data_IF_142687217796
#
_entry.id   IF_142687217796
#
_cell.length_a   1.000
_cell.length_b   1.000
_cell.length_c   1.000
_cell.angle_alpha   90.00
_cell.angle_beta   90.00
_cell.angle_gamma   90.00
#
_symmetry.space_group_name_H-M   'P 1'
#
loop_
_entity.id
_entity.type
_entity.pdbx_description
1 polymer ?
#
# COMPACT_ATOMS: atom_id res chain seq x y z
N UNK A 1 28.63 19.02 4.51
CA UNK A 1 27.49 19.15 3.36
C UNK A 1 26.32 18.25 4.18
N UNK A 2 25.32 19.50 4.83
CA UNK A 2 23.92 19.43 5.66
C UNK A 2 22.82 19.18 4.35
N UNK A 3 22.36 17.68 4.61
CA UNK A 3 21.14 17.00 4.10
C UNK A 3 20.02 17.58 4.70
N UNK A 4 19.37 18.38 4.09
CA UNK A 4 17.97 18.78 4.13
C UNK A 4 16.81 17.46 4.42
N UNK A 5 16.37 17.50 5.68
CA UNK A 5 15.13 16.31 6.23
C UNK A 5 14.53 16.94 6.76
N UNK A 6 13.08 16.29 6.52
CA UNK A 6 11.83 16.75 7.02
C UNK A 6 12.07 16.73 8.51
N UNK A 7 11.16 17.51 9.35
CA UNK A 7 10.92 17.35 11.00
C UNK A 7 10.51 16.17 11.10
N UNK A 8 10.68 15.47 12.02
CA UNK A 8 10.23 14.39 12.62
C UNK A 8 8.79 14.59 12.65
N UNK A 9 7.81 15.40 13.01
CA UNK A 9 6.36 15.48 12.65
C UNK A 9 6.06 15.48 11.59
N UNK A 10 6.83 16.16 10.54
CA UNK A 10 6.47 16.02 8.93
C UNK A 10 6.58 14.53 8.51
N UNK A 11 7.43 14.19 8.56
CA UNK A 11 7.84 13.00 8.21
C UNK A 11 7.12 11.90 8.80
N UNK A 12 6.53 11.92 10.50
CA UNK A 12 5.54 10.56 10.75
C UNK A 12 4.12 10.60 9.43
N UNK A 13 3.81 12.33 9.55
CA UNK A 13 2.97 12.40 8.49
C UNK A 13 2.72 11.93 6.75
N UNK A 14 4.15 12.59 6.47
CA UNK A 14 4.61 11.76 5.21
C UNK A 14 4.63 10.40 5.17
N UNK A 15 5.26 9.64 5.80
CA UNK A 15 5.39 8.29 5.72
C UNK A 15 4.08 7.64 5.90
N UNK A 16 3.12 7.88 7.20
CA UNK A 16 1.49 7.28 7.31
C UNK A 16 0.59 7.28 6.08
N UNK A 17 0.97 8.85 5.35
CA UNK A 17 -0.15 8.75 4.90
C UNK A 17 0.45 8.32 3.51
N UNK A 18 1.64 8.29 3.02
CA UNK A 18 1.90 7.43 1.72
C UNK A 18 2.18 6.09 2.14
N UNK A 19 2.04 5.34 2.94
CA UNK A 19 2.08 4.21 3.39
C UNK A 19 0.54 3.62 3.44
N UNK A 20 -0.59 4.77 3.85
CA UNK A 20 -1.83 4.09 3.79
C UNK A 20 -2.50 4.52 1.72
N UNK A 21 -2.23 5.71 1.48
CA UNK A 21 -2.85 5.92 0.52
C UNK A 21 -2.01 4.92 -0.87
N UNK A 22 -0.95 4.91 -0.98
CA UNK A 22 -0.42 4.57 -2.12
C UNK A 22 -0.04 3.05 -2.15
N UNK A 23 0.24 2.38 -1.16
CA UNK A 23 0.63 0.77 -0.49
C UNK A 23 -0.28 -0.30 -0.39
N UNK A 24 -1.99 0.67 0.53
CA UNK A 24 -2.00 0.23 0.75
C UNK A 24 -2.52 -1.21 1.72
N UNK A 25 -0.56 -0.76 2.47
CA UNK A 25 -0.60 -1.72 3.17
C UNK A 25 0.59 -3.02 2.76
N UNK A 26 0.55 -4.07 1.69
CA UNK A 26 1.07 -4.60 1.37
C UNK A 26 2.73 -4.97 1.93
N UNK A 27 3.19 -6.41 1.89
CA UNK A 27 4.20 -7.40 1.75
C UNK A 27 5.74 -6.62 2.52
N UNK A 28 5.82 -5.29 1.56
CA UNK A 28 6.88 -4.69 2.32
C UNK A 28 6.11 -3.85 3.40
N UNK A 29 5.08 -4.01 4.08
CA UNK A 29 4.58 -3.91 5.00
C UNK A 29 5.11 -3.33 6.73
N UNK A 30 5.31 -4.55 7.25
CA UNK A 30 6.18 -4.54 8.17
C UNK A 30 7.83 -3.88 8.61
N UNK A 31 8.42 -3.70 7.24
CA UNK A 31 9.48 -2.69 7.24
C UNK A 31 8.63 -1.48 7.17
N UNK A 32 7.68 -1.16 6.45
CA UNK A 32 7.48 0.54 6.71
C UNK A 32 6.63 0.80 7.86
N UNK A 33 5.98 -0.14 8.52
CA UNK A 33 5.41 0.21 10.01
C UNK A 33 6.69 -0.01 10.70
N UNK A 34 7.99 -1.07 10.78
CA UNK A 34 8.76 -0.59 11.47
C UNK A 34 9.85 0.57 10.65
N UNK A 35 9.83 1.36 10.22
CA UNK A 35 10.23 2.72 9.96
C UNK A 35 9.34 3.90 10.79
N UNK A 36 8.01 3.72 10.58
CA UNK A 36 7.23 4.49 11.59
C UNK A 36 7.48 4.10 13.44
N UNK A 37 7.90 2.93 13.62
CA UNK A 37 8.04 2.42 14.69
C UNK A 37 9.68 3.61 15.29
N UNK A 38 10.73 3.10 14.27
CA UNK A 38 11.76 3.78 14.76
C UNK A 38 11.83 5.26 14.77
N UNK A 39 10.89 6.23 14.01
CA UNK A 39 10.76 7.07 13.94
C UNK A 39 10.02 7.51 15.26
N UNK A 40 9.22 7.20 15.74
CA UNK A 40 8.67 7.40 17.06
C UNK A 40 9.29 7.17 18.12
N UNK A 41 9.99 5.99 17.92
CA UNK A 41 11.40 5.41 19.50
C UNK A 41 12.59 6.37 19.21
N UNK A 42 12.72 6.63 18.64
CA UNK A 42 13.82 7.67 18.34
C UNK A 42 13.77 9.15 18.55
N UNK A 43 12.65 9.23 17.99
CA UNK A 43 12.73 10.62 17.69
C UNK A 43 11.31 11.21 17.80
N UNK A 44 10.44 10.35 18.64
CA UNK A 44 9.21 10.60 19.83
C UNK A 44 8.75 12.02 20.26
N UNK A 45 10.39 12.43 21.08
CA UNK A 45 10.41 13.57 22.04
C UNK A 45 10.46 14.79 21.22
N UNK A 46 10.82 14.14 20.03
CA UNK A 46 11.31 15.65 19.10
C UNK A 46 9.69 15.88 18.06
N UNK A 47 8.73 15.23 18.08
CA UNK A 47 7.47 15.05 17.59
C UNK A 47 6.50 15.97 18.23
N UNK A 48 6.18 16.91 17.88
CA UNK A 48 4.61 17.42 18.17
C UNK A 48 3.40 17.26 18.12
N UNK A 49 2.95 16.40 18.68
CA UNK A 49 2.01 15.37 18.30
C UNK A 49 0.62 15.82 18.27
N UNK A 50 0.26 17.40 19.33
CA UNK A 50 -0.50 18.23 18.53
C UNK A 50 -0.96 18.76 17.16
N UNK A 51 0.70 18.95 16.77
CA UNK A 51 0.45 19.63 15.76
C UNK A 51 0.39 18.80 14.69
N UNK A 52 0.52 17.37 14.45
CA UNK A 52 0.79 16.21 14.24
C UNK A 52 -0.81 15.80 13.48
N UNK A 53 -1.67 16.01 14.38
CA UNK A 53 -3.34 15.82 14.45
C UNK A 53 -4.21 17.02 13.51
N UNK A 54 -3.29 18.30 14.36
CA UNK A 54 -4.19 19.40 13.44
C UNK A 54 -3.77 19.64 11.34
N UNK A 55 -2.45 19.08 11.45
CA UNK A 55 -1.71 19.02 10.29
C UNK A 55 -2.58 17.66 9.54
N UNK A 56 -3.31 16.74 10.27
CA UNK A 56 -3.39 15.40 9.49
C UNK A 56 -5.03 15.51 8.98
N UNK A 57 -5.73 16.44 10.29
CA UNK A 57 -7.14 16.95 9.70
C UNK A 57 -7.10 18.06 8.29
N UNK A 58 -5.86 19.09 8.44
CA UNK A 58 -5.84 20.19 7.25
C UNK A 58 -5.86 19.50 5.90
N UNK A 59 -5.31 18.28 5.85
CA UNK A 59 -4.64 17.66 4.60
C UNK A 59 -5.73 16.32 4.20
N UNK A 60 -6.68 16.47 4.83
CA UNK A 60 -7.59 15.33 4.99
C UNK A 60 -6.84 14.20 4.95
N UNK A 61 -5.66 13.82 6.17
CA UNK A 61 -5.25 12.73 6.27
C UNK A 61 -5.25 12.03 7.54
N UNK A 62 -6.08 12.34 8.49
CA UNK A 62 -6.62 12.50 9.74
C UNK A 62 -6.62 10.67 9.96
N UNK A 63 -7.22 10.04 8.85
CA UNK A 63 -7.84 8.40 8.77
C UNK A 63 -6.25 7.64 8.07
N UNK A 64 -5.71 8.26 7.43
CA UNK A 64 -4.69 7.07 7.29
C UNK A 64 -3.65 7.57 8.35
N UNK A 65 -3.53 8.53 8.53
CA UNK A 65 -2.30 8.74 9.90
C UNK A 65 -2.98 7.58 11.33
N UNK A 66 -3.79 7.70 11.50
CA UNK A 66 -4.63 7.08 12.48
C UNK A 66 -4.38 5.34 12.32
N UNK A 67 -4.74 5.26 10.80
CA UNK A 67 -4.93 3.59 10.73
C UNK A 67 -3.07 3.30 10.35
N UNK A 68 -1.90 4.15 9.64
CA UNK A 68 -1.07 3.59 10.33
C UNK A 68 -0.62 3.45 11.45
N UNK A 69 -0.58 4.57 12.30
CA UNK A 69 -0.18 4.66 13.80
C UNK A 69 -0.97 3.32 14.42
N UNK A 70 -2.06 2.94 14.64
CA UNK A 70 -2.88 2.14 15.39
C UNK A 70 -2.08 0.87 14.82
N UNK A 71 -1.71 0.69 14.03
CA UNK A 71 -1.36 -0.71 13.11
C UNK A 71 0.33 -0.55 13.31
N UNK A 72 0.53 -0.20 13.37
CA UNK A 72 2.24 0.54 13.77
C UNK A 72 2.63 -0.13 15.58
N UNK A 73 1.09 0.99 16.35
CA UNK A 73 1.59 0.27 17.95
C UNK A 73 0.86 -1.32 17.92
N UNK A 74 0.15 -1.72 17.19
CA UNK A 74 -0.26 -3.35 17.16
C UNK A 74 0.51 -4.17 17.23
N UNK A 75 1.69 -3.52 15.88
CA UNK A 75 2.44 -4.82 15.21
C UNK A 75 4.40 -4.50 16.51
N UNK A 76 4.22 -3.05 16.74
CA UNK A 76 5.30 -3.19 17.64
C UNK A 76 5.50 -2.46 19.48
N UNK A 77 3.92 -2.57 19.94
CA UNK A 77 3.76 -1.91 21.15
C UNK A 77 4.48 -0.35 21.00
N UNK A 78 4.50 0.14 20.00
CA UNK A 78 5.06 1.80 19.63
C UNK A 78 4.41 2.56 20.32
N UNK A 79 5.33 3.23 21.84
CA UNK A 79 5.12 4.54 22.58
C UNK A 79 4.56 5.61 21.63
N UNK A 80 3.50 5.72 22.17
CA UNK A 80 2.35 6.95 22.06
C UNK A 80 1.68 7.63 22.85
N UNK A 81 1.77 8.96 23.05
CA UNK A 81 1.14 9.31 23.90
C UNK A 81 -0.28 9.11 24.48
N UNK A 82 -0.59 9.12 25.85
CA UNK A 82 -1.90 8.90 26.51
C UNK A 82 -3.19 9.32 25.43
N UNK A 83 -3.81 8.80 25.09
CA UNK A 83 -5.00 9.10 24.61
C UNK A 83 -4.72 9.64 23.10
N UNK A 84 -4.23 9.38 22.54
CA UNK A 84 -3.52 10.58 21.32
C UNK A 84 -4.38 9.68 19.86
N UNK A 85 -4.53 8.60 20.33
CA UNK A 85 -5.00 7.80 19.09
C UNK A 85 -6.57 8.24 19.38
N UNK A 86 -7.23 8.20 20.19
CA UNK A 86 -8.24 8.38 20.40
C UNK A 86 -8.54 10.24 20.03
N UNK A 87 -8.04 10.44 20.36
CA UNK A 87 -8.30 12.25 19.89
C UNK A 87 -7.79 11.98 18.17
N UNK A 88 -6.44 11.64 17.43
CA UNK A 88 -6.86 11.45 15.91
C UNK A 88 -8.18 10.77 15.60
N UNK A 89 -8.21 9.70 16.12
CA UNK A 89 -9.55 8.95 16.04
C UNK A 89 -10.96 10.01 16.03
N UNK A 90 -10.89 10.75 16.66
CA UNK A 90 -12.09 12.23 16.45
C UNK A 90 -12.27 13.20 15.53
N UNK A 91 -10.94 12.98 14.92
CA UNK A 91 -10.51 14.34 14.01
C UNK A 91 -10.56 13.45 12.45
N UNK A 92 -11.10 12.31 12.38
CA UNK A 92 -11.35 11.19 11.20
C UNK A 92 -12.50 11.20 10.23
N UNK A 93 -12.77 11.90 9.38
CA UNK A 93 -14.32 11.69 8.66
C UNK A 93 -14.57 10.42 8.34
N UNK A 94 -16.37 10.67 8.44
CA UNK A 94 -16.46 8.70 8.01
C UNK A 94 -16.02 8.75 6.43
N UNK A 95 -16.14 9.85 5.42
CA UNK A 95 -15.46 9.57 4.03
C UNK A 95 -14.43 9.09 4.09
N UNK A 96 -13.41 9.42 4.93
CA UNK A 96 -11.53 9.32 5.04
C UNK A 96 -11.56 7.84 5.25
N UNK A 97 -12.72 7.56 6.46
CA UNK A 97 -12.37 6.02 7.05
C UNK A 97 -12.87 4.94 6.21
N UNK A 98 -13.74 5.73 5.25
CA UNK A 98 -14.30 4.58 4.42
C UNK A 98 -13.58 4.66 3.17
N UNK A 99 -12.78 5.63 2.57
CA UNK A 99 -11.58 5.32 1.47
C UNK A 99 -10.66 4.81 1.98
N UNK A 100 -9.60 4.92 3.12
CA UNK A 100 -9.35 3.92 3.73
C UNK A 100 -9.24 2.56 3.62
N UNK A 101 -10.68 2.28 4.61
CA UNK A 101 -11.35 0.89 4.11
C UNK A 101 -11.23 0.26 2.88
N UNK A 102 -11.68 1.04 2.24
CA UNK A 102 -11.56 0.59 0.95
C UNK A 102 -10.14 0.32 0.20
N UNK A 103 -9.66 1.14 0.60
CA UNK A 103 -7.65 1.02 0.00
C UNK A 103 -6.87 -0.03 0.81
N UNK A 104 -7.67 -0.66 1.97
CA UNK A 104 -6.88 -1.61 3.08
C UNK A 104 -7.87 -3.00 2.35
N UNK A 105 -8.61 -3.09 1.97
CA UNK A 105 -9.53 -4.39 2.04
C UNK A 105 -9.26 -4.56 0.41
N UNK A 106 -8.80 -4.07 -0.43
CA UNK A 106 -8.42 -4.38 -1.70
C UNK A 106 -7.35 -5.29 -1.69
N UNK A 107 -7.58 -6.79 -2.70
CA UNK A 107 -6.61 -7.63 -2.75
C UNK A 107 -5.31 -6.81 -3.87
N UNK A 108 -3.89 -6.33 -3.16
CA UNK A 108 -2.79 -5.60 -4.29
C UNK A 108 -2.17 -6.38 -5.24
N UNK A 109 -2.99 -7.21 -5.50
CA UNK A 109 -2.61 -8.12 -6.27
C UNK A 109 -2.04 -7.30 -7.40
N UNK A 110 -1.03 -8.35 -8.22
CA UNK A 110 -0.36 -7.26 -9.71
C UNK A 110 -1.08 -6.65 -10.43
N UNK A 111 -2.63 -8.06 -10.53
CA UNK A 111 -3.45 -7.41 -11.53
C UNK A 111 -4.36 -6.75 -11.33
N UNK A 112 -4.39 -6.22 -10.18
CA UNK A 112 -5.59 -4.97 -9.76
C UNK A 112 -4.76 -3.86 -9.95
N UNK A 113 -3.44 -3.94 -9.81
CA UNK A 113 -2.78 -2.42 -10.20
C UNK A 113 -2.58 -2.44 -10.91
N UNK A 114 -2.75 -3.17 -12.29
CA UNK A 114 -2.27 -2.97 -13.78
C UNK A 114 -4.00 -2.65 -14.04
N UNK A 115 -5.03 -2.94 -13.57
CA UNK A 115 -5.99 -2.77 -14.08
C UNK A 115 -6.53 -1.33 -13.70
N UNK A 116 -5.94 -0.91 -12.67
CA UNK A 116 -6.30 0.33 -12.25
C UNK A 116 -5.59 1.42 -12.93
N UNK A 117 -4.35 1.13 -13.08
CA UNK A 117 -3.49 1.69 -13.83
C UNK A 117 -4.00 2.13 -15.54
N UNK A 118 -4.51 0.61 -15.93
CA UNK A 118 -5.08 0.63 -17.45
C UNK A 118 -6.65 2.08 -17.59
N UNK A 119 -7.25 1.53 -16.52
CA UNK A 119 -8.40 2.90 -16.18
C UNK A 119 -7.84 4.10 -16.62
N UNK A 120 -6.98 4.92 -15.86
CA UNK A 120 -6.29 6.00 -15.78
C UNK A 120 -5.95 6.54 -17.20
N UNK A 121 -5.40 5.37 -17.79
CA UNK A 121 -4.32 5.92 -19.05
C UNK A 121 -5.60 6.12 -20.30
N UNK A 122 -4.74 7.04 -21.43
CA UNK A 122 -5.24 6.95 -22.67
C UNK A 122 -4.82 5.73 -23.72
N UNK A 123 -6.33 5.50 -24.66
CA UNK A 123 -6.26 3.71 -25.04
C UNK A 123 -5.16 4.25 -25.64
N UNK A 124 -4.49 4.32 -26.44
CA UNK A 124 -2.91 4.46 -26.95
C UNK A 124 -2.04 3.96 -25.73
N UNK A 125 -1.97 4.36 -24.87
CA UNK A 125 -1.54 4.20 -23.24
C UNK A 125 -1.90 2.46 -23.31
N UNK A 126 -2.88 2.46 -22.61
CA UNK A 126 -3.79 1.21 -22.46
C UNK A 126 -2.87 0.17 -23.70
N UNK A 127 -3.16 -0.09 -24.85
CA UNK A 127 -2.71 -1.34 -25.94
C UNK A 127 -0.55 -1.08 -25.49
N UNK A 128 -0.04 -0.02 -25.27
CA UNK A 128 1.44 -0.16 -25.02
C UNK A 128 1.35 -0.86 -23.71
N UNK A 129 1.00 -1.09 -22.76
CA UNK A 129 0.72 -1.20 -21.64
C UNK A 129 0.47 -2.53 -21.41
N UNK A 130 -0.77 -3.13 -22.05
CA UNK A 130 -1.07 -4.53 -22.30
C UNK A 130 -0.15 -4.89 -23.27
N UNK A 131 0.70 -4.96 -24.06
CA UNK A 131 1.51 -5.15 -24.30
C UNK A 131 3.12 -5.80 -23.92
N UNK A 132 3.25 -4.51 -23.34
CA UNK A 132 4.54 -5.10 -22.12
C UNK A 132 3.88 -5.79 -21.15
N UNK A 133 2.83 -6.16 -20.78
CA UNK A 133 2.25 -7.34 -19.91
C UNK A 133 2.28 -8.39 -20.61
N UNK A 134 1.77 -8.50 -21.60
CA UNK A 134 1.92 -9.77 -22.28
C UNK A 134 2.93 -10.23 -22.56
N UNK A 135 4.02 -9.28 -23.33
CA UNK A 135 5.61 -9.65 -24.25
C UNK A 135 6.32 -8.58 -23.64
N UNK A 136 6.46 -9.18 -21.91
CA UNK A 136 7.84 -7.94 -21.66
C UNK A 136 9.43 -8.68 -22.55
N UNK A 137 10.06 -7.19 -22.33
CA UNK A 137 11.35 -7.61 -23.31
C UNK A 137 12.22 -8.84 -22.19
N UNK A 138 13.15 -9.47 -23.05
CA UNK A 138 13.91 -10.48 -22.21
C UNK A 138 14.68 -9.72 -21.16
N UNK A 139 15.24 -8.84 -21.23
CA UNK A 139 15.67 -8.53 -20.20
C UNK A 139 15.21 -8.60 -18.28
N UNK A 140 13.68 -7.79 -18.59
CA UNK A 140 13.02 -7.96 -17.81
C UNK A 140 12.96 -9.14 -17.12
N UNK A 141 12.29 -9.99 -18.12
CA UNK A 141 11.93 -11.50 -17.76
C UNK A 141 13.38 -11.99 -17.15
N UNK A 142 14.88 -11.96 -17.29
CA UNK A 142 15.98 -12.45 -16.83
C UNK A 142 16.02 -11.39 -15.18
N UNK A 143 15.60 -10.74 -15.07
CA UNK A 143 16.05 -9.77 -13.76
C UNK A 143 14.29 -9.91 -12.71
N UNK A 144 13.29 -10.32 -12.94
CA UNK A 144 12.52 -10.66 -12.62
C UNK A 144 12.25 -12.27 -12.22
N UNK A 145 12.55 -13.27 -12.90
CA UNK A 145 13.06 -14.58 -12.73
C UNK A 145 14.38 -14.81 -13.18
N UNK A 146 15.08 -15.00 -12.10
CA UNK A 146 16.70 -15.62 -12.04
C UNK A 146 16.42 -17.12 -11.80
N UNK A 147 16.09 -17.54 -12.95
CA UNK A 147 16.40 -19.18 -13.15
C UNK A 147 17.84 -19.22 -13.60
N UNK A 148 18.52 -20.11 -13.16
CA UNK A 148 20.10 -20.27 -13.94
C UNK A 148 19.54 -21.48 -15.09
N UNK A 149 18.82 -21.39 -15.96
CA UNK A 149 18.51 -22.04 -16.77
C UNK A 149 19.38 -21.40 -18.38
N UNK A 150 19.78 -22.11 -19.48
CA UNK A 150 20.33 -21.93 -20.28
C UNK A 150 20.03 -20.87 -21.74
N UNK A 151 20.31 -20.12 -22.11
CA UNK A 151 19.94 -18.77 -22.88
C UNK A 151 18.70 -19.70 -24.03
N UNK A 152 18.73 -20.63 -24.41
CA UNK A 152 18.06 -21.63 -25.23
C UNK A 152 16.83 -21.65 -24.85
N UNK A 153 16.42 -21.81 -23.48
CA UNK A 153 15.18 -22.00 -22.43
C UNK A 153 14.70 -20.60 -22.15
N UNK A 154 15.11 -19.49 -22.75
CA UNK A 154 14.90 -18.08 -22.63
C UNK A 154 12.90 -18.22 -23.06
N UNK A 155 12.56 -19.10 -23.84
CA UNK A 155 11.04 -18.81 -24.41
C UNK A 155 10.19 -19.45 -23.60
N UNK A 156 10.89 -20.38 -21.95
CA UNK A 156 9.95 -21.04 -21.28
C UNK A 156 9.44 -20.28 -19.90
N UNK A 157 10.29 -18.87 -19.70
CA UNK A 157 9.82 -17.56 -19.23
C UNK A 157 8.24 -17.04 -18.95
N UNK A 158 8.49 -16.95 -20.65
CA UNK A 158 6.55 -16.69 -20.83
C UNK A 158 5.33 -17.08 -20.26
N UNK A 159 5.51 -18.97 -20.83
CA UNK A 159 4.41 -19.26 -20.54
C UNK A 159 4.03 -19.68 -18.55
N UNK A 160 5.44 -19.84 -18.06
CA UNK A 160 5.60 -19.25 -16.32
C UNK A 160 5.15 -18.13 -16.05
N UNK A 161 5.18 -17.19 -17.04
CA UNK A 161 4.67 -15.81 -16.95
C UNK A 161 3.10 -15.72 -16.69
N UNK A 162 2.75 -16.71 -18.22
CA UNK A 162 1.35 -16.45 -18.19
C UNK A 162 0.55 -17.10 -16.96
N UNK A 163 1.09 -18.15 -16.37
CA UNK A 163 0.54 -18.58 -15.54
C UNK A 163 0.41 -18.06 -14.13
N UNK A 164 1.64 -17.64 -13.47
CA UNK A 164 1.72 -16.89 -12.59
C UNK A 164 0.70 -16.00 -12.76
N UNK A 165 0.65 -14.53 -13.67
CA UNK A 165 -0.45 -13.68 -14.19
C UNK A 165 -1.94 -14.63 -14.01
N UNK A 166 -1.98 -15.89 -14.36
CA UNK A 166 -3.55 -16.77 -14.17
C UNK A 166 -3.75 -16.76 -12.52
N UNK A 167 -2.57 -17.29 -11.92
CA UNK A 167 -2.91 -17.52 -10.13
C UNK A 167 -3.47 -16.32 -9.67
N UNK A 168 -2.52 -15.73 -10.25
CA UNK A 168 -3.08 -13.76 -9.76
C UNK A 168 -4.48 -13.94 -9.99
N UNK A 169 -4.41 -13.61 -10.87
CA UNK A 169 -6.50 -13.08 -11.68
C UNK A 169 -7.21 -14.12 -10.66
N UNK A 170 -6.95 -15.34 -10.95
CA UNK A 170 -8.03 -16.51 -10.22
C UNK A 170 -7.98 -16.24 -8.37
N UNK A 171 -6.58 -16.28 -7.81
CA UNK A 171 -6.68 -15.38 -6.15
C UNK A 171 -7.73 -14.24 -6.42
N UNK A 172 -7.45 -13.33 -6.96
CA UNK A 172 -8.12 -12.31 -7.54
C UNK A 172 -9.90 -11.85 -7.20
N UNK A 173 -9.81 -12.97 -8.07
CA UNK A 173 -11.80 -13.41 -8.49
C UNK A 173 -12.22 -14.35 -7.61
N UNK A 174 -11.31 -15.04 -6.73
CA UNK A 174 -11.92 -15.59 -5.86
C UNK A 174 -11.92 -14.99 -4.69
N UNK A 175 -11.36 -13.66 -4.20
CA UNK A 175 -11.09 -13.13 -2.96
C UNK A 175 -12.88 -11.98 -3.66
N UNK A 176 -13.36 -11.66 -4.56
CA UNK A 176 -14.17 -11.20 -5.19
C UNK A 176 -15.56 -11.80 -4.98
N UNK A 177 -15.55 -12.97 -5.01
CA UNK A 177 -16.89 -13.77 -5.31
C UNK A 177 -16.79 -13.48 -3.76
N UNK A 178 -16.18 -14.60 -3.16
CA UNK A 178 -15.94 -14.37 -1.56
C UNK A 178 -16.45 -13.55 -0.50
N UNK A 179 -16.05 -12.27 -1.15
CA UNK A 179 -16.39 -10.71 -0.59
C UNK A 179 -18.07 -10.44 -0.64
N UNK A 180 -18.32 -10.69 -1.85
CA UNK A 180 -19.65 -10.39 -2.58
C UNK A 180 -20.98 -11.47 -1.48
N UNK A 181 -20.53 -13.04 -1.79
CA UNK A 181 -21.22 -13.80 -0.56
C UNK A 181 -21.25 -13.12 0.64
N UNK A 182 -20.30 -12.41 1.47
CA UNK A 182 -20.49 -12.20 2.77
C UNK A 182 -20.81 -10.76 2.88
N UNK A 183 -20.71 -9.51 2.30
CA UNK A 183 -21.73 -8.74 1.79
C UNK A 183 -23.08 -8.68 1.48
N UNK A 184 -23.56 -9.76 0.92
CA UNK A 184 -25.01 -10.64 0.88
C UNK A 184 -25.44 -11.37 2.04
N UNK A 185 -25.09 -11.64 3.01
CA UNK A 185 -25.31 -12.40 4.58
C UNK A 185 -25.05 -11.20 5.56
N UNK A 186 -24.07 -10.17 5.40
CA UNK A 186 -23.83 -9.42 6.62
C UNK A 186 -25.25 -8.35 6.45
N UNK A 187 -25.61 -8.63 5.35
CA UNK A 187 -27.03 -6.63 4.80
C UNK A 187 -28.58 -7.35 4.94
N UNK A 188 -28.41 -8.60 5.64
CA UNK A 188 -30.17 -9.13 5.64
C UNK A 188 -30.49 -9.09 7.35
#
# INVERSE_FOLDING_TARGET
MHALQLSPTANLLYLSAHLMIRHGGEWIRLLRFYDLHLVCERQGHRVNWDELIERAAEYHWAASLYAAMQMTQQLFATPLPAGWLEQLAARCTPTEQHDIAAIQQLPQTQTIRALQHLAGLPWRARARLVRAIMFPTRQYLRWRYPLDLPHVLDWLYYPYRWFDIGRDSVTTLSYMLYRKDREERDGT
#
